data_IF_423052676808
#
_entry.id   IF_423052676808
#
_cell.length_a   1.000
_cell.length_b   1.000
_cell.length_c   1.000
_cell.angle_alpha   90.00
_cell.angle_beta   90.00
_cell.angle_gamma   90.00
#
_symmetry.space_group_name_H-M   'P 1'
#
loop_
_entity.id
_entity.type
_entity.pdbx_description
1 polymer ?
#
# COMPACT_ATOMS: atom_id res chain seq x y z
N UNK A 1 2.87 -7.81 -11.91
CA UNK A 1 3.68 -8.50 -10.60
C UNK A 1 3.16 -10.02 -10.38
N UNK A 2 4.02 -10.72 -10.10
CA UNK A 2 3.62 -12.50 -9.91
C UNK A 2 2.81 -12.58 -8.65
N UNK A 3 2.04 -13.27 -8.19
CA UNK A 3 1.37 -13.58 -6.79
C UNK A 3 0.90 -15.04 -6.63
N UNK A 4 2.00 -15.80 -6.23
CA UNK A 4 1.37 -17.08 -5.62
C UNK A 4 0.37 -17.49 -5.12
N UNK A 5 -0.62 -18.85 -5.69
CA UNK A 5 -1.57 -18.96 -5.34
C UNK A 5 -1.92 -18.91 -3.57
N UNK A 6 -0.95 -19.36 -2.68
CA UNK A 6 -1.00 -19.09 -1.52
C UNK A 6 -0.65 -17.98 -0.68
N UNK A 7 -0.91 -16.83 -2.01
CA UNK A 7 -0.62 -15.70 -0.91
C UNK A 7 -1.94 -15.00 -1.47
N UNK A 8 -2.80 -15.52 -2.80
CA UNK A 8 -4.19 -14.88 -3.32
C UNK A 8 -4.78 -14.41 -1.92
N UNK A 9 -5.00 -13.48 -1.87
CA UNK A 9 -6.44 -13.15 -1.04
C UNK A 9 -7.60 -12.87 -1.50
N UNK A 10 -8.83 -12.98 -1.06
CA UNK A 10 -9.79 -12.51 -1.62
C UNK A 10 -10.22 -10.99 -2.01
N UNK A 11 -10.96 -10.24 -2.10
CA UNK A 11 -11.10 -8.63 -2.17
C UNK A 11 -11.59 -8.50 -1.25
N UNK A 12 -12.50 -9.71 -0.05
CA UNK A 12 -13.11 -9.15 0.97
C UNK A 12 -11.70 -9.26 2.33
N UNK A 13 -11.20 -10.07 2.01
CA UNK A 13 -10.00 -10.56 3.18
C UNK A 13 -8.98 -9.24 2.57
N UNK A 14 -8.45 -8.77 1.80
CA UNK A 14 -7.86 -7.42 1.36
C UNK A 14 -8.06 -6.58 1.92
N UNK A 15 -9.53 -6.41 1.70
CA UNK A 15 -10.17 -4.75 2.10
C UNK A 15 -10.00 -4.89 3.87
N UNK A 16 -10.35 -5.85 4.40
CA UNK A 16 -9.99 -5.94 5.81
C UNK A 16 -8.67 -6.24 6.42
N UNK A 17 -7.97 -6.50 5.70
CA UNK A 17 -6.64 -6.23 6.01
C UNK A 17 -6.07 -5.04 5.87
N UNK A 18 -6.25 -4.30 4.91
CA UNK A 18 -5.99 -2.72 4.74
C UNK A 18 -6.21 -1.88 5.76
N UNK A 19 -7.59 -2.33 6.23
CA UNK A 19 -8.08 -1.66 7.32
C UNK A 19 -7.61 -1.76 8.40
N UNK A 20 -7.38 -2.82 8.29
CA UNK A 20 -6.66 -3.33 10.16
C UNK A 20 -4.88 -2.56 10.40
N UNK A 21 -4.50 -2.78 9.01
CA UNK A 21 -2.94 -2.73 9.38
C UNK A 21 -2.52 -0.57 9.62
N UNK A 22 -3.45 -0.05 8.71
CA UNK A 22 -3.54 1.34 8.78
C UNK A 22 -2.36 1.96 8.29
N UNK A 23 -0.94 1.41 7.88
CA UNK A 23 -0.02 1.85 7.63
C UNK A 23 0.45 1.29 6.04
N UNK A 24 1.02 2.02 5.23
CA UNK A 24 1.81 1.56 4.07
C UNK A 24 2.91 1.54 3.86
N UNK A 25 3.83 1.31 3.06
CA UNK A 25 5.33 1.96 1.95
C UNK A 25 4.92 2.24 1.31
N UNK A 26 4.93 3.65 0.59
CA UNK A 26 5.03 4.08 -0.66
C UNK A 26 6.44 4.03 -1.06
N UNK A 27 6.31 3.35 -2.53
CA UNK A 27 7.57 3.04 -3.49
C UNK A 27 7.30 4.14 -4.82
N UNK A 28 8.34 5.30 -4.28
CA UNK A 28 8.76 5.94 -5.86
C UNK A 28 10.47 5.77 -6.10
N UNK A 29 9.98 6.19 -7.62
CA UNK A 29 10.71 6.24 -8.20
C UNK A 29 11.16 7.66 -8.23
N UNK A 30 12.32 7.94 -7.88
CA UNK A 30 13.71 8.99 -8.04
C UNK A 30 14.23 8.99 -9.16
N UNK A 31 14.34 9.84 -10.51
CA UNK A 31 15.56 9.61 -11.54
C UNK A 31 16.59 9.32 -11.23
N UNK A 32 17.26 9.97 -10.14
CA UNK A 32 18.70 9.96 -9.67
C UNK A 32 19.11 9.09 -8.52
N UNK A 33 17.90 8.96 -8.24
CA UNK A 33 18.13 7.79 -6.49
C UNK A 33 17.80 6.68 -6.62
N UNK A 34 16.95 6.68 -7.49
CA UNK A 34 15.98 4.76 -7.50
C UNK A 34 14.94 5.24 -7.36
N UNK A 35 14.44 3.64 -6.77
CA UNK A 35 13.61 3.54 -5.90
C UNK A 35 13.76 3.96 -4.20
N UNK A 36 13.22 4.95 -4.06
CA UNK A 36 12.80 5.15 -2.76
C UNK A 36 11.56 4.81 -1.73
N UNK A 37 11.44 3.96 -0.52
CA UNK A 37 10.75 3.72 0.44
C UNK A 37 9.99 4.43 1.02
N UNK A 38 9.04 4.75 1.70
CA UNK A 38 8.23 5.49 2.91
C UNK A 38 7.38 5.13 3.40
N UNK A 39 7.43 5.19 4.57
CA UNK A 39 5.83 4.52 5.91
C UNK A 39 5.19 5.34 5.77
N UNK A 40 4.09 5.18 5.62
CA UNK A 40 2.73 6.15 6.06
C UNK A 40 1.63 5.75 6.52
N UNK A 41 1.17 6.75 7.47
CA UNK A 41 -0.67 6.19 7.62
C UNK A 41 -0.94 6.32 6.33
N UNK A 42 -2.21 5.36 6.36
CA UNK A 42 -2.96 4.72 5.25
C UNK A 42 -4.29 4.50 5.57
N UNK A 43 -5.08 5.28 4.92
CA UNK A 43 -6.98 5.09 5.14
C UNK A 43 -7.44 4.37 4.17
N UNK A 44 -8.18 3.55 3.97
CA UNK A 44 -9.22 3.32 2.82
C UNK A 44 -10.51 4.17 3.11
N UNK A 45 -10.93 4.59 1.95
CA UNK A 45 -12.01 5.82 1.88
C UNK A 45 -12.95 5.33 0.67
N UNK A 46 -13.82 4.47 0.72
CA UNK A 46 -14.68 4.27 -0.31
C UNK A 46 -13.82 3.14 -1.03
N UNK A 47 -13.53 3.65 -2.61
CA UNK A 47 -12.49 2.68 -3.43
C UNK A 47 -10.79 3.41 -3.14
N UNK A 48 -10.78 4.20 -2.62
CA UNK A 48 -9.39 4.74 -2.26
C UNK A 48 -8.33 4.36 -1.48
N UNK A 49 -7.12 4.25 -1.30
CA UNK A 49 -6.34 4.24 -0.39
C UNK A 49 -5.96 5.81 -0.43
N UNK A 50 -5.90 6.28 0.56
CA UNK A 50 -5.37 7.55 0.72
C UNK A 50 -4.48 7.75 2.36
N UNK A 51 -3.56 8.38 1.88
CA UNK A 51 -1.99 8.56 2.55
C UNK A 51 -1.93 10.04 2.38
N UNK A 52 -1.06 10.27 3.59
CA UNK A 52 -0.43 11.53 3.88
C UNK A 52 0.94 11.37 3.32
N UNK A 53 1.65 12.44 2.80
CA UNK A 53 3.29 13.11 2.69
C UNK A 53 3.41 14.36 2.63
N UNK A 54 4.50 14.51 3.59
CA UNK A 54 4.94 15.86 3.77
C UNK A 54 5.93 14.84 2.49
N UNK A 55 6.61 15.65 1.30
CA UNK A 55 7.70 15.80 0.79
C UNK A 55 7.47 16.90 -0.10
#
# INVERSE_FOLDING_TARGET
MYLPSAFAMTGDDARACVTRTGVAHLITHDPNLGLEATVLPLLLRGNALVGHVAR
#
